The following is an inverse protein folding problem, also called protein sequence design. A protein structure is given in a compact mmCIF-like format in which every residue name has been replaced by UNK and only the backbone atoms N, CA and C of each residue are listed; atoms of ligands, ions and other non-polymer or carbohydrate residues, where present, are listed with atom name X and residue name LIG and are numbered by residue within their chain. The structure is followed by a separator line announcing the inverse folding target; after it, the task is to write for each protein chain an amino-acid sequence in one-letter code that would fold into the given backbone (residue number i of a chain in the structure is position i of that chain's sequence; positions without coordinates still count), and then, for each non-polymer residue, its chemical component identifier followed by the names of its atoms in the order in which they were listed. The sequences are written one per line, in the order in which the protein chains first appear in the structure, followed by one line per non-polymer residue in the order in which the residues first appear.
data_IF_800212880956
#
_entry.id   IF_800212880956
#
_cell.length_a   1.000
_cell.length_b   1.000
_cell.length_c   1.000
_cell.angle_alpha   90.00
_cell.angle_beta   90.00
_cell.angle_gamma   90.00
#
_symmetry.space_group_name_H-M   'P 1'
#
loop_
_entity.id
_entity.type
_entity.pdbx_description
1 polymer ?
#
# COMPACT_ATOMS: atom_id res chain seq x y z
N UNK A 1 -19.88 14.38 -11.64
CA UNK A 1 -18.07 13.68 -11.60
C UNK A 1 -18.02 12.18 -10.81
N UNK A 2 -17.36 11.06 -11.15
CA UNK A 2 -17.25 9.36 -10.55
C UNK A 2 -16.12 9.49 -9.97
N UNK A 3 -16.12 9.01 -8.54
CA UNK A 3 -14.71 8.30 -8.38
C UNK A 3 -14.57 7.02 -7.97
N UNK A 4 -13.35 6.13 -8.00
CA UNK A 4 -13.55 4.89 -7.86
C UNK A 4 -11.98 4.49 -6.73
N UNK A 5 -13.10 4.09 -5.44
CA UNK A 5 -12.90 3.52 -4.03
C UNK A 5 -12.18 2.05 -4.59
N UNK A 6 -10.60 1.88 -4.62
CA UNK A 6 -10.30 0.72 -4.32
C UNK A 6 -10.00 0.25 -2.96
N UNK A 7 -10.18 -0.99 -2.36
CA UNK A 7 -9.58 -1.77 -1.54
C UNK A 7 -9.33 -3.10 -1.34
N UNK A 8 -7.79 -2.96 -1.12
CA UNK A 8 -7.07 -4.49 -1.28
C UNK A 8 -6.93 -4.91 -0.06
N UNK A 9 -7.53 -6.02 -0.55
CA UNK A 9 -7.55 -6.98 1.17
C UNK A 9 -6.69 -8.24 1.26
N UNK A 10 -6.53 -8.97 2.22
CA UNK A 10 -5.39 -9.82 2.06
C UNK A 10 -6.15 -11.42 1.62
N UNK A 11 -7.31 -11.47 1.37
CA UNK A 11 -7.58 -12.23 0.43
C UNK A 11 -8.43 -12.34 -1.02
N UNK A 12 -8.85 -10.44 -1.32
CA UNK A 12 -9.19 -9.86 -2.93
C UNK A 12 -9.03 -8.60 -2.24
N UNK A 13 -9.50 -7.99 -3.96
CA UNK A 13 -9.71 -6.70 -3.84
C UNK A 13 -10.94 -6.27 -4.77
N UNK A 14 -11.38 -5.20 -3.90
CA UNK A 14 -12.98 -4.34 -5.03
C UNK A 14 -12.90 -3.34 -5.38
N UNK A 15 -13.56 -2.64 -6.23
CA UNK A 15 -13.32 -1.57 -6.44
C UNK A 15 -15.00 -1.20 -6.51
N UNK A 16 -15.01 0.38 -6.27
CA UNK A 16 -16.79 0.80 -5.77
C UNK A 16 -16.82 2.15 -6.07
N UNK A 17 -17.60 2.34 -7.31
CA UNK A 17 -17.79 3.65 -8.06
C UNK A 17 -18.86 4.52 -7.10
N UNK A 18 -18.70 5.65 -6.66
CA UNK A 18 -19.60 6.80 -6.33
C UNK A 18 -19.54 8.00 -7.23
N UNK A 19 -20.70 8.64 -6.55
CA UNK A 19 -20.67 10.05 -7.06
C UNK A 19 -20.47 10.88 -6.45
N UNK A 20 -20.45 12.04 -6.36
CA UNK A 20 -20.30 13.25 -5.66
C UNK A 20 -20.76 13.49 -4.53
N UNK A 21 -22.20 12.59 -4.01
CA UNK A 21 -23.31 12.78 -3.29
C UNK A 21 -23.18 11.60 -2.11
N UNK A 22 -21.95 10.73 -2.44
CA UNK A 22 -21.98 9.33 -2.01
C UNK A 22 -22.73 7.99 -2.30
N UNK A 23 -23.55 8.56 -3.07
CA UNK A 23 -24.22 7.42 -4.05
C UNK A 23 -23.08 6.46 -4.42
N UNK A 24 -23.47 5.20 -4.64
CA UNK A 24 -22.86 4.09 -4.93
C UNK A 24 -23.29 3.44 -6.33
N UNK A 25 -22.38 3.72 -7.78
CA UNK A 25 -22.71 3.33 -9.03
C UNK A 25 -22.55 2.06 -9.00
N UNK A 26 -21.60 1.39 -8.68
CA UNK A 26 -20.76 -0.05 -9.41
C UNK A 26 -19.92 -0.64 -8.21
N UNK A 27 -20.01 -1.61 -8.20
CA UNK A 27 -19.25 -2.56 -7.53
C UNK A 27 -18.62 -3.68 -8.47
N UNK A 28 -17.33 -4.11 -8.14
CA UNK A 28 -16.68 -5.31 -8.24
C UNK A 28 -15.98 -5.95 -7.56
N UNK A 29 -16.05 -7.20 -7.52
CA UNK A 29 -15.05 -7.50 -6.19
C UNK A 29 -13.90 -8.84 -6.93
N UNK A 30 -12.54 -9.62 -6.46
CA UNK A 30 -12.26 -10.37 -7.08
C UNK A 30 -11.47 -10.83 -6.24
N UNK A 31 -11.47 -12.22 -5.87
CA UNK A 31 -10.55 -12.94 -4.95
C UNK A 31 -9.30 -13.45 -5.20
N UNK A 32 -7.92 -13.82 -4.84
CA UNK A 32 -6.86 -13.98 -4.82
C UNK A 32 -6.96 -15.36 -4.84
N UNK A 33 -6.43 -16.98 -6.15
CA UNK A 33 -6.64 -17.75 -5.44
C UNK A 33 -5.36 -18.51 -5.43
N UNK A 34 -4.98 -18.02 -4.05
CA UNK A 34 -3.66 -18.21 -3.36
C UNK A 34 -3.79 -19.72 -2.63
N UNK A 35 -2.92 -20.33 -3.15
CA UNK A 35 -2.97 -21.87 -2.43
C UNK A 35 -2.74 -22.00 -0.85
N UNK A 36 -3.57 -23.23 -0.31
CA UNK A 36 -3.07 -23.32 1.23
C UNK A 36 -1.95 -23.63 1.53
N UNK A 37 -1.81 -22.43 2.81
CA UNK A 37 -0.34 -22.35 2.94
C UNK A 37 0.60 -21.61 2.22
N UNK A 38 0.17 -20.70 1.18
CA UNK A 38 1.15 -20.52 0.73
C UNK A 38 1.29 -18.64 2.08
N UNK A 39 2.95 -18.19 1.59
CA UNK A 39 3.44 -17.09 2.74
C UNK A 39 3.04 -15.85 2.13
N UNK A 40 2.98 -15.83 0.41
CA UNK A 40 3.34 -14.76 0.04
C UNK A 40 2.34 -14.49 -1.34
N UNK A 41 2.27 -13.56 -1.93
CA UNK A 41 1.03 -13.36 -3.09
C UNK A 41 2.14 -12.44 -4.36
N UNK A 42 2.05 -13.31 -5.64
CA UNK A 42 2.72 -12.78 -6.56
C UNK A 42 1.92 -10.98 -6.86
N UNK A 43 3.15 -10.52 -7.27
CA UNK A 43 2.89 -8.89 -7.32
C UNK A 43 1.75 -8.95 -8.55
N UNK A 44 2.14 -9.15 -9.56
CA UNK A 44 1.52 -9.71 -10.97
C UNK A 44 -0.18 -10.24 -10.91
N UNK A 45 -0.19 -10.92 -9.69
CA UNK A 45 -1.77 -11.92 -9.56
C UNK A 45 -2.52 -10.14 -8.55
N UNK A 46 -1.65 -9.73 -8.43
CA UNK A 46 -2.21 -8.70 -7.48
C UNK A 46 -2.26 -7.48 -8.12
N UNK A 47 -1.80 -7.00 -9.03
CA UNK A 47 -2.13 -5.83 -9.82
C UNK A 47 -2.84 -6.41 -10.92
N UNK A 48 -3.33 -7.60 -11.66
CA UNK A 48 -3.69 -8.12 -12.72
C UNK A 48 -5.38 -8.16 -12.24
N UNK A 49 -5.82 -8.50 -10.53
CA UNK A 49 -6.93 -8.54 -10.27
C UNK A 49 -7.23 -6.96 -9.73
N UNK A 50 -6.23 -6.18 -9.68
CA UNK A 50 -6.88 -4.51 -9.16
C UNK A 50 -7.35 -4.32 -10.49
N UNK A 51 -6.72 -4.19 -11.56
CA UNK A 51 -6.78 -3.94 -12.97
C UNK A 51 -8.45 -4.48 -13.27
N UNK A 52 -8.33 -5.62 -13.09
CA UNK A 52 -9.98 -6.38 -13.36
C UNK A 52 -11.08 -5.79 -13.09
N UNK A 53 -10.78 -5.65 -11.33
CA UNK A 53 -12.22 -5.42 -10.65
C UNK A 53 -12.26 -3.62 -11.06
N UNK A 54 -10.94 -2.85 -11.65
CA UNK A 54 -11.24 -1.31 -12.00
C UNK A 54 -12.30 -1.45 -13.68
N UNK A 55 -11.50 -2.66 -14.48
CA UNK A 55 -12.08 -2.51 -15.48
C UNK A 55 -13.39 -2.47 -15.36
N UNK A 56 -14.21 -3.98 -14.34
CA UNK A 56 -15.20 -4.46 -14.36
C UNK A 56 -16.13 -3.26 -13.77
N UNK A 57 -15.89 -2.65 -12.88
CA UNK A 57 -16.39 -1.67 -12.56
C UNK A 57 -16.92 -0.27 -13.54
N UNK A 58 -15.87 -0.01 -14.39
CA UNK A 58 -16.31 0.85 -15.41
C UNK A 58 -17.35 0.43 -16.07
N UNK A 59 -16.76 -0.60 -16.62
CA UNK A 59 -18.06 -1.43 -17.43
C UNK A 59 -19.74 -1.05 -17.00
N UNK A 60 -19.62 -1.27 -15.70
CA UNK A 60 -20.87 -1.03 -15.02
C UNK A 60 -21.44 0.39 -15.43
N UNK A 61 -20.89 1.24 -15.55
CA UNK A 61 -21.15 2.77 -15.65
C UNK A 61 -21.39 3.59 -17.07
N UNK A 62 -22.70 3.65 -17.19
CA UNK A 62 -23.40 4.50 -18.54
C UNK A 62 -22.47 5.90 -19.38
N UNK A 63 -21.45 6.14 -18.52
CA UNK A 63 -20.31 7.07 -19.07
C UNK A 63 -19.16 6.11 -18.09
N UNK A 64 -17.79 5.83 -18.81
CA UNK A 64 -17.02 6.04 -17.65
C UNK A 64 -15.91 6.71 -18.14
N UNK A 65 -16.43 7.72 -18.67
CA UNK A 65 -15.68 9.01 -19.24
C UNK A 65 -15.65 10.17 -17.71
N UNK A 66 -17.07 10.10 -17.25
CA UNK A 66 -17.22 11.35 -15.86
C UNK A 66 -16.34 10.43 -14.99
N UNK A 67 -15.47 9.52 -15.10
CA UNK A 67 -14.62 9.22 -13.93
C UNK A 67 -13.11 9.80 -13.56
N UNK A 68 -13.25 10.86 -12.46
CA UNK A 68 -12.15 11.76 -12.39
C UNK A 68 -10.84 11.23 -11.34
N UNK A 69 -11.38 10.43 -10.79
CA UNK A 69 -10.39 10.17 -9.15
C UNK A 69 -10.47 8.01 -9.38
N UNK A 70 -9.12 8.08 -9.01
CA UNK A 70 -9.23 6.49 -8.73
C UNK A 70 -8.41 6.62 -7.21
N UNK A 71 -8.67 6.14 -5.78
CA UNK A 71 -8.48 6.12 -4.75
C UNK A 71 -8.02 4.39 -4.49
N UNK A 72 -6.91 4.56 -3.67
CA UNK A 72 -5.75 3.16 -3.40
C UNK A 72 -6.08 2.96 -1.73
N UNK A 73 -7.22 2.21 -1.28
CA UNK A 73 -6.31 2.07 0.17
C UNK A 73 -5.87 0.21 0.03
N UNK A 74 -5.16 -0.22 1.43
CA UNK A 74 -4.66 -1.66 1.51
C UNK A 74 -4.41 -1.69 2.85
N UNK A 75 -4.41 -3.45 2.99
CA UNK A 75 -4.29 -3.70 4.57
C UNK A 75 -2.32 -3.28 4.31
N UNK A 76 -2.23 -3.28 5.98
CA UNK A 76 -0.36 -2.82 6.28
C UNK A 76 0.31 -3.83 6.55
N UNK A 77 1.60 -3.22 6.66
CA UNK A 77 2.52 -4.35 6.62
C UNK A 77 3.46 -4.94 6.11
N UNK A 78 2.99 -4.88 4.24
CA UNK A 78 3.51 -5.55 3.44
C UNK A 78 3.97 -4.55 2.35
N UNK A 79 3.97 -5.26 1.45
CA UNK A 79 4.94 -4.14 0.23
C UNK A 79 5.31 -5.22 -0.76
N UNK A 80 5.88 -4.69 -2.07
CA UNK A 80 6.65 -4.83 -3.30
C UNK A 80 7.91 -4.62 -3.72
N UNK A 81 8.89 -5.50 -3.60
CA UNK A 81 10.05 -5.04 -3.62
C UNK A 81 10.60 -4.90 -5.52
N UNK A 82 11.24 -3.87 -5.88
CA UNK A 82 11.24 -3.85 -7.24
C UNK A 82 12.25 -3.44 -7.60
N UNK A 83 13.20 -4.18 -8.71
CA UNK A 83 14.11 -3.69 -9.41
C UNK A 83 13.62 -1.83 -9.98
N UNK A 84 14.66 -1.76 -10.86
CA UNK A 84 14.73 -0.44 -11.57
C UNK A 84 14.31 -0.35 -12.82
N UNK A 85 13.53 -1.47 -12.99
CA UNK A 85 12.73 -1.22 -14.36
C UNK A 85 11.15 -1.99 -13.34
N UNK A 86 11.34 -1.79 -12.66
CA UNK A 86 9.25 -1.76 -11.91
C UNK A 86 8.99 -3.11 -11.68
N UNK A 87 10.30 -4.17 -11.98
CA UNK A 87 9.72 -6.00 -12.09
C UNK A 87 9.96 -5.99 -10.47
N UNK A 88 8.87 -6.42 -10.11
CA UNK A 88 8.81 -7.38 -8.93
C UNK A 88 9.74 -8.42 -8.46
N UNK A 89 11.09 -8.54 -7.30
CA UNK A 89 12.19 -9.03 -6.85
C UNK A 89 11.74 -10.20 -5.76
N UNK A 90 10.53 -9.80 -4.96
CA UNK A 90 9.57 -11.46 -4.41
C UNK A 90 8.28 -11.38 -4.34
N UNK A 91 7.60 -12.02 -3.96
CA UNK A 91 6.45 -12.34 -3.94
C UNK A 91 5.91 -11.28 -2.60
N UNK A 92 5.04 -10.74 -2.35
CA UNK A 92 4.25 -10.05 -1.34
C UNK A 92 4.42 -10.72 -0.28
N UNK A 93 5.61 -10.51 0.90
CA UNK A 93 5.32 -11.07 2.23
C UNK A 93 3.88 -10.59 3.01
N UNK A 94 3.06 -11.25 3.11
CA UNK A 94 1.72 -11.28 3.94
C UNK A 94 2.05 -10.77 5.35
N UNK A 95 1.45 -10.17 5.95
CA UNK A 95 1.28 -9.55 7.77
C UNK A 95 2.07 -10.71 8.49
N UNK A 96 1.09 -12.12 7.95
CA UNK A 96 0.93 -13.29 8.73
C UNK A 96 1.77 -14.13 8.56
N UNK A 97 3.03 -14.32 7.50
CA UNK A 97 3.97 -14.56 7.10
C UNK A 97 5.23 -14.74 7.84
N UNK A 98 5.71 -15.64 8.56
CA UNK A 98 6.84 -15.62 8.90
C UNK A 98 8.15 -14.98 8.37
N UNK A 99 8.59 -13.94 8.37
CA UNK A 99 9.98 -13.48 8.14
C UNK A 99 10.66 -14.05 9.41
N UNK A 100 11.76 -14.35 8.54
CA UNK A 100 12.77 -14.92 9.96
C UNK A 100 12.93 -13.94 11.34
N UNK A 101 12.55 -14.26 11.98
CA UNK A 101 12.63 -13.32 13.57
C UNK A 101 14.11 -13.82 13.83
N UNK A 102 14.79 -14.36 14.19
CA UNK A 102 16.60 -13.76 14.84
C UNK A 102 17.14 -12.62 14.39
N UNK A 103 17.22 -12.44 12.95
CA UNK A 103 17.77 -11.13 12.53
C UNK A 103 17.16 -9.75 13.09
N UNK A 104 15.64 -10.00 12.93
CA UNK A 104 15.25 -9.18 13.22
C UNK A 104 15.25 -8.77 14.96
N UNK A 105 15.03 -9.74 15.75
CA UNK A 105 15.23 -9.78 17.15
C UNK A 105 16.80 -9.43 17.85
N UNK A 106 17.51 -10.06 16.85
CA UNK A 106 19.61 -9.09 16.98
C UNK A 106 19.15 -7.47 16.56
N UNK A 107 18.39 -7.05 15.40
CA UNK A 107 18.94 -5.83 14.77
C UNK A 107 17.84 -4.80 16.03
N UNK A 108 17.00 -5.40 16.74
CA UNK A 108 16.40 -4.88 17.83
C UNK A 108 17.04 -4.44 19.16
N UNK A 109 17.45 -5.85 19.17
CA UNK A 109 18.42 -5.26 20.40
C UNK A 109 19.80 -4.64 20.11
N UNK A 110 20.19 -4.53 18.68
CA UNK A 110 21.71 -3.62 18.99
C UNK A 110 21.14 -2.43 18.96
N UNK A 111 19.66 -2.04 18.50
CA UNK A 111 19.14 -0.34 18.09
C UNK A 111 18.74 -0.65 19.50
N UNK A 112 18.00 -0.91 20.12
CA UNK A 112 17.32 -1.01 20.89
C UNK A 112 15.76 -0.70 20.48
N UNK A 113 14.65 -1.26 21.70
CA UNK A 113 13.56 -1.12 21.50
C UNK A 113 12.59 0.52 21.93
N UNK A 114 13.55 1.04 22.63
CA UNK A 114 13.09 2.29 23.24
C UNK A 114 13.24 3.44 21.66
N UNK A 115 14.35 3.02 21.02
CA UNK A 115 14.49 3.92 20.01
C UNK A 115 12.92 4.40 19.08
N UNK A 116 12.42 2.84 18.79
CA UNK A 116 11.46 2.68 17.55
C UNK A 116 10.47 3.19 18.55
N UNK A 117 10.27 3.01 19.99
CA UNK A 117 9.14 3.42 20.88
C UNK A 117 9.06 4.89 20.82
N UNK A 118 10.42 5.87 20.67
CA UNK A 118 10.28 6.90 20.87
C UNK A 118 10.04 7.88 19.36
N UNK A 119 10.23 6.93 18.52
CA UNK A 119 10.60 7.52 17.07
C UNK A 119 9.47 7.16 16.24
N UNK A 120 9.10 6.08 16.23
CA UNK A 120 7.91 5.19 15.53
C UNK A 120 6.76 5.05 16.05
N UNK A 121 6.86 5.06 17.24
CA UNK A 121 5.64 5.29 18.38
C UNK A 121 5.56 4.13 18.17
N UNK A 122 6.02 2.48 18.15
CA UNK A 122 5.60 1.49 17.86
C UNK A 122 6.27 0.71 18.66
N UNK A 123 6.03 -0.43 19.63
CA UNK A 123 6.80 -1.48 19.97
C UNK A 123 7.19 -2.28 18.37
N UNK A 124 8.36 -2.93 18.41
CA UNK A 124 9.26 -3.55 17.64
C UNK A 124 8.64 -5.57 17.36
N UNK A 125 7.85 -5.34 16.49
CA UNK A 125 7.59 -6.49 16.54
C UNK A 125 7.62 -6.88 14.90
N UNK A 126 7.75 -8.75 14.40
CA UNK A 126 8.11 -9.49 12.71
C UNK A 126 7.03 -8.79 11.90
N UNK A 127 5.72 -8.92 13.17
CA UNK A 127 4.61 -8.35 11.87
C UNK A 127 4.75 -7.40 10.76
N UNK A 128 5.76 -6.40 11.45
CA UNK A 128 5.85 -5.36 10.67
C UNK A 128 6.87 -5.11 9.04
N UNK A 129 7.05 -4.19 8.42
CA UNK A 129 7.34 -4.23 7.70
C UNK A 129 8.99 -4.37 7.46
N UNK A 130 9.77 -4.05 8.02
CA UNK A 130 11.17 -3.80 8.78
C UNK A 130 11.73 -5.31 8.53
N UNK A 131 10.83 -5.97 8.89
CA UNK A 131 11.39 -7.56 9.67
C UNK A 131 11.03 -8.54 7.99
N UNK A 132 10.76 -7.86 6.92
CA UNK A 132 10.76 -8.59 5.63
C UNK A 132 11.26 -7.78 4.87
N UNK A 133 11.54 -6.06 4.73
CA UNK A 133 13.00 -5.72 4.08
C UNK A 133 14.21 -6.44 4.49
N UNK A 134 14.67 -6.74 5.53
CA UNK A 134 15.38 -7.46 5.90
C UNK A 134 15.69 -8.71 5.23
N UNK A 135 14.85 -9.85 5.34
CA UNK A 135 14.61 -10.68 4.30
C UNK A 135 14.96 -10.65 3.01
N UNK A 136 13.82 -9.58 2.81
CA UNK A 136 14.21 -9.27 0.76
C UNK A 136 15.52 -8.97 0.42
N UNK A 137 16.46 -7.87 1.42
CA UNK A 137 17.89 -7.86 1.34
C UNK A 137 18.57 -9.44 1.15
N UNK A 138 18.02 -10.03 2.25
CA UNK A 138 18.96 -11.48 1.85
C UNK A 138 18.75 -12.32 0.19
N UNK A 139 17.45 -12.18 0.03
CA UNK A 139 16.99 -13.29 -1.06
C UNK A 139 16.65 -12.81 -2.38
N UNK A 140 16.73 -10.98 -2.08
CA UNK A 140 16.67 -10.76 -3.61
C UNK A 140 17.92 -10.80 -4.38
N UNK A 141 17.86 -11.23 -5.99
CA UNK A 141 18.43 -11.58 -6.68
C UNK A 141 19.15 -10.63 -7.66
N UNK A 142 18.65 -9.40 -7.59
CA UNK A 142 19.10 -7.85 -8.04
C UNK A 142 19.07 -6.56 -6.47
N UNK A 143 19.35 -5.55 -6.79
CA UNK A 143 19.11 -4.86 -5.78
C UNK A 143 17.36 -4.03 -6.30
N UNK A 144 17.40 -3.79 -4.77
CA UNK A 144 16.25 -3.23 -4.62
C UNK A 144 16.07 -1.58 -4.91
N UNK A 145 15.14 -1.55 -6.36
CA UNK A 145 15.01 0.24 -6.05
C UNK A 145 14.27 1.00 -5.50
N UNK A 146 13.11 0.01 -4.90
CA UNK A 146 11.75 0.46 -4.15
C UNK A 146 11.46 -0.42 -3.66
N UNK A 147 11.01 -0.48 -2.32
CA UNK A 147 9.94 -0.80 -1.29
C UNK A 147 8.90 -0.07 -1.05
N UNK A 148 7.95 -0.34 -2.45
CA UNK A 148 6.72 -0.14 -2.71
C UNK A 148 5.43 -0.84 -1.79
N UNK A 149 4.78 0.08 -0.82
CA UNK A 149 3.40 -0.20 0.38
C UNK A 149 2.63 -0.82 -0.83
N UNK A 150 1.49 -2.35 -0.30
CA UNK A 150 0.51 -2.19 -1.17
C UNK A 150 -0.03 -1.82 -2.01
N UNK A 151 -0.60 -0.34 -1.32
CA UNK A 151 -1.48 0.67 -2.31
C UNK A 151 -0.24 1.24 -2.80
N UNK A 152 0.89 1.62 -2.67
CA UNK A 152 1.81 2.55 -3.49
C UNK A 152 2.39 1.28 -4.30
N UNK A 153 2.67 0.31 -4.04
CA UNK A 153 2.42 -0.18 -5.73
C UNK A 153 1.71 -0.41 -7.10
N UNK A 154 0.49 -0.03 -6.05
CA UNK A 154 -0.83 -0.28 -7.42
C UNK A 154 -1.23 1.11 -7.76
N UNK A 155 -1.20 2.51 -6.98
CA UNK A 155 -0.60 3.80 -7.63
C UNK A 155 0.88 3.71 -8.31
N UNK A 156 1.83 2.87 -8.19
CA UNK A 156 2.94 3.25 -9.48
C UNK A 156 2.64 2.16 -10.65
N UNK A 157 1.55 1.10 -10.44
CA UNK A 157 1.04 0.48 -11.80
C UNK A 157 0.49 1.75 -12.54
N UNK A 158 -0.20 1.99 -12.03
CA UNK A 158 -1.39 3.40 -12.48
C UNK A 158 -0.73 4.46 -12.78
N UNK A 159 0.15 5.15 -12.09
CA UNK A 159 0.95 6.71 -12.69
C UNK A 159 2.49 6.29 -13.06
N UNK A 160 3.33 5.15 -13.10
CA UNK A 160 4.43 5.11 -12.37
C UNK A 160 5.36 6.06 -11.58
N UNK A 161 4.57 6.77 -10.62
CA UNK A 161 5.17 7.31 -9.55
C UNK A 161 5.01 6.77 -8.23
N UNK A 162 6.49 6.62 -7.29
CA UNK A 162 6.47 5.60 -5.99
C UNK A 162 6.27 6.23 -5.22
N UNK A 163 4.95 5.93 -4.38
CA UNK A 163 4.49 6.65 -3.41
C UNK A 163 3.90 6.15 -2.62
N UNK A 164 3.90 6.69 -1.19
CA UNK A 164 3.06 5.85 -0.07
C UNK A 164 2.29 7.16 0.70
N UNK A 165 1.10 6.59 1.55
CA UNK A 165 0.80 7.64 2.33
C UNK A 165 1.39 7.57 3.71
N UNK A 166 1.27 8.07 4.54
CA UNK A 166 1.77 8.54 6.19
C UNK A 166 1.40 6.95 6.84
N UNK A 167 -0.14 6.39 7.15
CA UNK A 167 -0.18 5.09 7.47
C UNK A 167 0.63 4.18 7.19
N UNK A 168 0.69 3.78 6.40
CA UNK A 168 1.43 2.87 5.84
C UNK A 168 3.05 2.46 5.92
N UNK A 169 3.37 4.28 5.37
CA UNK A 169 4.74 4.21 5.70
C UNK A 169 5.36 3.91 7.79
N UNK A 170 4.21 4.71 8.66
CA UNK A 170 4.41 3.87 10.03
C UNK A 170 4.48 2.54 10.36
N UNK A 171 3.71 1.57 9.39
CA UNK A 171 3.63 0.36 9.51
C UNK A 171 4.81 -0.09 9.42
N UNK A 172 5.95 0.55 8.90
CA UNK A 172 7.24 0.12 8.25
C UNK A 172 8.46 -0.14 9.75
N UNK A 173 8.47 0.51 10.97
CA UNK A 173 9.20 1.08 11.67
C UNK A 173 10.13 2.02 11.45
N UNK A 174 9.84 2.48 10.42
CA UNK A 174 11.40 3.12 9.94
C UNK A 174 11.03 4.45 9.87
N UNK A 175 9.80 4.85 10.26
CA UNK A 175 9.21 6.80 9.77
C UNK A 175 9.11 6.89 11.30
N UNK A 176 9.26 8.23 11.34
CA UNK A 176 9.64 9.33 12.42
C UNK A 176 7.95 9.94 12.15
N UNK A 177 7.44 9.77 13.15
CA UNK A 177 5.54 9.95 13.09
C UNK A 177 5.77 11.41 13.86
N UNK A 178 6.53 11.90 14.58
CA UNK A 178 6.73 13.20 15.18
C UNK A 178 7.06 14.13 14.06
N UNK A 179 8.02 13.54 13.52
CA UNK A 179 8.76 15.12 12.47
C UNK A 179 7.99 14.87 10.50
N UNK A 180 7.25 13.68 10.52
CA UNK A 180 7.05 13.31 9.34
C UNK A 180 7.92 13.07 8.37
N UNK A 181 8.99 12.02 8.58
CA UNK A 181 9.53 11.89 7.98
C UNK A 181 9.98 10.85 7.92
N UNK A 182 11.19 10.00 6.96
CA UNK A 182 11.87 8.49 7.21
C UNK A 182 12.68 9.52 8.58
N UNK A 183 12.78 8.26 9.13
CA UNK A 183 13.77 8.17 10.11
C UNK A 183 15.52 7.65 10.08
N UNK A 184 16.22 8.76 10.00
CA UNK A 184 17.62 9.08 9.35
C UNK A 184 18.48 7.69 10.51
N UNK A 185 18.04 7.78 12.06
CA UNK A 185 18.50 7.26 13.00
C UNK A 185 18.38 5.63 12.48
N UNK A 186 16.91 5.28 12.68
CA UNK A 186 16.49 3.93 12.46
C UNK A 186 16.60 3.53 11.25
N UNK A 187 17.35 4.35 9.44
CA UNK A 187 17.28 3.97 8.68
C UNK A 187 18.62 3.53 8.93
N UNK A 188 19.27 4.05 9.30
CA UNK A 188 21.00 3.79 9.23
C UNK A 188 21.32 2.85 9.78
N UNK A 189 20.60 2.46 11.36
CA UNK A 189 20.55 1.51 12.28
C UNK A 189 20.30 -0.21 11.65
N UNK A 190 19.27 0.29 10.69
CA UNK A 190 18.85 -1.04 10.20
C UNK A 190 19.33 -1.34 8.31
N UNK A 191 20.77 -0.64 8.58
CA UNK A 191 21.13 -0.64 7.09
C UNK A 191 20.07 -0.46 6.04
N UNK A 192 18.91 0.48 5.64
CA UNK A 192 17.99 0.50 4.35
C UNK A 192 18.39 2.25 4.51
N UNK A 193 18.76 2.05 2.85
CA UNK A 193 18.82 3.28 2.04
C UNK A 193 17.38 4.13 1.77
N UNK A 194 17.98 5.01 2.48
CA UNK A 194 15.99 6.35 2.28
C UNK A 194 15.98 6.29 0.50
N UNK A 195 16.52 6.03 -0.14
CA UNK A 195 16.64 6.04 -1.37
C UNK A 195 15.31 4.99 -2.27
N UNK A 196 15.87 4.10 -1.25
CA UNK A 196 14.91 2.79 -1.52
C UNK A 196 13.45 2.65 -0.96
N UNK A 197 13.09 3.78 -0.28
CA UNK A 197 11.53 4.13 -0.11
C UNK A 197 10.79 5.13 -0.42
N UNK A 198 9.80 4.76 -0.68
CA UNK A 198 8.69 5.73 -1.39
C UNK A 198 8.53 7.05 -0.77
N UNK A 199 8.41 8.31 -1.76
CA UNK A 199 8.09 9.49 -1.17
C UNK A 199 6.76 9.47 -0.42
N UNK A 200 6.32 9.55 0.95
CA UNK A 200 5.50 9.78 1.20
C UNK A 200 4.39 11.28 1.15
N UNK A 201 3.47 10.83 1.07
CA UNK A 201 2.41 11.64 0.87
C UNK A 201 1.35 11.67 2.46
N UNK A 202 0.49 12.59 2.37
CA UNK A 202 -0.65 13.06 3.10
C UNK A 202 -1.74 11.97 2.43
N UNK A 203 -2.49 11.82 3.65
CA UNK A 203 -3.68 10.62 3.22
C UNK A 203 -4.48 11.89 1.91
N UNK A 204 -5.21 11.10 1.26
CA UNK A 204 -6.14 12.03 0.27
C UNK A 204 -4.99 12.97 -0.68
N UNK A 205 -3.52 12.54 -0.62
CA UNK A 205 -2.72 13.53 -1.51
C UNK A 205 -2.74 12.66 -3.11
N UNK A 206 -2.38 13.67 -3.87
CA UNK A 206 -2.82 13.38 -5.18
C UNK A 206 -1.67 12.79 -5.84
N UNK A 207 -1.11 11.45 -6.28
CA UNK A 207 -0.02 10.88 -6.65
C UNK A 207 0.49 11.28 -8.33
N UNK A 208 -0.85 11.22 -9.31
CA UNK A 208 -0.60 11.92 -10.38
C UNK A 208 -1.65 11.50 -11.24
N UNK A 209 -1.64 11.54 -12.25
CA UNK A 209 -2.53 11.19 -13.61
C UNK A 209 -2.09 9.93 -14.31
N UNK A 210 -3.15 8.99 -14.68
CA UNK A 210 -2.80 7.24 -15.15
C UNK A 210 -2.07 7.67 -16.51
N UNK A 211 -0.83 6.72 -16.43
CA UNK A 211 -0.48 6.59 -17.68
C UNK A 211 -1.23 6.24 -18.86
N UNK A 212 -0.93 6.30 -20.15
CA UNK A 212 -1.80 6.79 -21.03
C UNK A 212 -2.11 5.56 -21.70
N UNK A 213 -1.06 4.39 -21.55
CA UNK A 213 -1.32 3.16 -21.92
C UNK A 213 -2.35 2.57 -20.52
N UNK A 214 -2.35 2.74 -19.58
CA UNK A 214 -3.01 2.04 -18.47
C UNK A 214 -4.76 2.81 -18.80
N UNK A 215 -4.81 4.04 -18.99
CA UNK A 215 -5.81 4.91 -19.28
C UNK A 215 -6.99 4.18 -20.39
N UNK A 216 -5.73 3.90 -21.34
CA UNK A 216 -6.23 2.99 -22.50
C UNK A 216 -7.00 2.06 -22.96
N UNK A 217 -6.37 0.83 -21.39
CA UNK A 217 -6.22 -0.20 -21.12
C UNK A 217 -7.37 -0.55 -19.98
N UNK A 218 -8.10 0.57 -19.06
CA UNK A 218 -9.06 0.54 -18.39
C UNK A 218 -9.85 1.21 -19.48
N UNK A 219 -10.10 1.99 -20.46
CA UNK A 219 -11.06 2.81 -21.36
C UNK A 219 -11.42 3.87 -20.60
N UNK A 220 -10.47 4.46 -19.54
CA UNK A 220 -10.88 5.67 -18.69
C UNK A 220 -10.17 6.80 -19.36
N UNK A 221 -10.53 8.21 -18.91
CA UNK A 221 -9.83 9.74 -19.33
C UNK A 221 -8.28 9.31 -18.75
N UNK A 222 -7.10 9.70 -19.43
CA UNK A 222 -5.87 10.08 -19.19
C UNK A 222 -5.83 11.19 -18.41
N UNK A 223 -6.67 11.71 -17.86
CA UNK A 223 -6.70 12.76 -16.77
C UNK A 223 -7.14 12.95 -15.97
N UNK A 224 -7.92 11.29 -15.05
CA UNK A 224 -8.20 10.90 -14.19
C UNK A 224 -6.99 10.73 -13.02
N UNK A 225 -7.20 11.40 -11.82
CA UNK A 225 -6.57 11.33 -11.02
C UNK A 225 -5.85 10.46 -10.21
N UNK A 226 -4.78 9.85 -9.85
CA UNK A 226 -4.68 8.93 -8.66
C UNK A 226 -4.11 9.66 -7.41
N UNK A 227 -5.23 8.94 -6.26
CA UNK A 227 -5.21 9.30 -5.11
C UNK A 227 -4.76 8.65 -3.86
N UNK A 228 -3.59 8.76 -3.19
CA UNK A 228 -3.44 8.26 -2.31
C UNK A 228 -4.42 7.73 -1.07
N UNK A 229 -5.00 6.70 -0.53
CA UNK A 229 -5.59 6.20 0.17
C UNK A 229 -5.52 6.39 1.23
N UNK A 230 -4.89 4.70 2.41
CA UNK A 230 -4.68 4.69 3.16
C UNK A 230 -4.95 3.56 3.54
N UNK A 231 -4.17 3.16 4.99
CA UNK A 231 -4.60 1.41 5.97
C UNK A 231 -5.72 1.28 5.99
N UNK A 232 -5.97 0.38 5.06
CA UNK A 232 -7.68 -0.31 5.44
C UNK A 232 -8.41 0.22 6.61
N UNK A 233 -7.50 0.06 7.86
CA UNK A 233 -8.48 -0.13 9.10
C UNK A 233 -8.77 1.31 9.51
N UNK A 234 -8.09 2.49 8.81
CA UNK A 234 -8.13 3.98 8.84
C UNK A 234 -9.12 4.15 8.18
N UNK A 235 -9.12 3.60 6.68
CA UNK A 235 -10.43 3.84 6.01
C UNK A 235 -11.53 3.78 6.38
N UNK A 236 -11.67 2.41 6.82
CA UNK A 236 -12.98 1.42 7.39
C UNK A 236 -13.21 2.55 8.18
N UNK A 237 -12.58 3.11 9.86
CA UNK A 237 -12.81 4.03 10.56
C UNK A 237 -13.27 5.29 9.92
N UNK A 238 -13.46 5.58 8.96
CA UNK A 238 -13.66 7.16 8.36
C UNK A 238 -15.16 6.56 7.84
N UNK A 239 -14.90 5.79 7.02
CA UNK A 239 -16.31 4.86 5.78
C UNK A 239 -17.49 4.78 7.53
N UNK A 240 -17.21 4.53 8.47
CA UNK A 240 -18.50 4.03 9.57
C UNK A 240 -18.40 5.59 10.52
N UNK A 241 -17.96 6.36 9.46
CA UNK A 241 -18.24 8.04 10.58
C UNK A 241 -17.26 8.34 11.50
N UNK A 242 -16.03 7.70 11.96
CA UNK A 242 -15.69 8.16 12.53
C UNK A 242 -14.75 9.07 12.56
N UNK A 243 -15.50 10.41 11.80
CA UNK A 243 -14.26 11.07 11.79
C UNK A 243 -14.25 12.41 13.15
N UNK A 244 -13.99 12.69 14.27
CA UNK A 244 -14.36 13.29 15.39
C UNK A 244 -13.79 12.66 15.85
N UNK A 245 -12.78 13.58 16.86
CA UNK A 245 -11.64 13.58 18.24
C UNK A 245 -12.76 12.58 19.08
N UNK A 246 -12.38 11.63 19.76
CA UNK A 246 -12.98 11.23 20.70
C UNK A 246 -14.20 10.12 20.21
N UNK A 247 -14.04 10.18 18.94
CA UNK A 247 -15.14 8.61 18.37
C UNK A 247 -13.98 7.57 17.78
N UNK A 248 -14.40 6.39 18.66
CA UNK A 248 -13.20 5.24 17.97
C UNK A 248 -14.14 4.16 17.69
N UNK A 249 -13.59 3.18 16.66
CA UNK A 249 -14.16 1.68 16.42
C UNK A 249 -13.10 0.73 17.33
N UNK A 250 -14.15 0.11 17.99
CA UNK A 250 -13.19 -1.40 18.13
C UNK A 250 -13.60 -2.29 17.68
N UNK A 251 -12.18 -2.88 16.80
CA UNK A 251 -12.54 -4.01 16.46
C UNK A 251 -12.10 -5.26 17.00
N UNK A 252 -13.06 -6.39 16.86
CA UNK A 252 -13.18 -7.22 17.90
C UNK A 252 -12.51 -8.50 17.45
#
# INVERSE_FOLDING_TARGET
MISFGIDIGGTGCKCVAFREDGSQLALAYKEYPLQAGATGLPATMLSGAVFEVISACAKQLDNPQEVVAITVSSFGESFVAVDANGDALTDILMYFGNAEGEEFEQLVSEIGEDAFMRIALLKPETSYSLSKMLYTKQVADRPVWKYLFVAGYIAYCLTGEACSDISLACRSLLYDVKNSCWSKELLDGCGIEEETLPRVLPTGGIVGPLLSSVAAKLQLPENVQVVMGSHDQIVNALGAGVAEIGRYIRYL
#
